data_IF_184636712576
#
_entry.id   IF_184636712576
#
_cell.length_a   1.000
_cell.length_b   1.000
_cell.length_c   1.000
_cell.angle_alpha   90.00
_cell.angle_beta   90.00
_cell.angle_gamma   90.00
#
_symmetry.space_group_name_H-M   'P 1'
#
loop_
_entity.id
_entity.type
_entity.pdbx_description
1 polymer ?
#
# COMPACT_ATOMS: atom_id res chain seq x y z
N UNK A 1 17.30 -23.80 -24.19
CA UNK A 1 15.87 -23.43 -23.86
C UNK A 1 16.57 -21.84 -23.00
N UNK A 2 16.54 -20.96 -23.46
CA UNK A 2 16.60 -19.81 -22.50
C UNK A 2 15.83 -19.38 -21.76
N UNK A 3 15.89 -19.61 -20.44
CA UNK A 3 14.83 -19.04 -19.58
C UNK A 3 14.66 -17.73 -19.58
N UNK A 4 14.19 -16.73 -19.55
CA UNK A 4 14.09 -15.56 -19.91
C UNK A 4 13.21 -15.48 -18.80
N UNK A 5 14.02 -15.33 -17.35
CA UNK A 5 13.14 -14.50 -16.18
C UNK A 5 12.27 -13.45 -16.73
N UNK A 6 11.23 -13.51 -16.88
CA UNK A 6 10.93 -12.16 -17.07
C UNK A 6 10.23 -11.25 -15.70
N UNK A 7 11.17 -9.80 -16.09
CA UNK A 7 11.25 -9.16 -15.22
C UNK A 7 9.69 -9.08 -14.28
N UNK A 8 9.84 -8.66 -13.17
CA UNK A 8 8.03 -8.30 -12.68
C UNK A 8 8.04 -6.78 -12.78
N UNK A 9 6.68 -6.87 -13.74
CA UNK A 9 6.01 -5.44 -14.14
C UNK A 9 6.40 -4.66 -13.33
N UNK A 10 6.45 -4.53 -11.57
CA UNK A 10 6.84 -3.31 -10.90
C UNK A 10 8.27 -3.02 -10.85
N UNK A 11 9.34 -4.27 -10.90
CA UNK A 11 10.77 -3.90 -11.25
C UNK A 11 11.09 -2.64 -12.28
N UNK A 12 9.92 -3.25 -13.59
CA UNK A 12 10.63 -2.72 -14.77
C UNK A 12 9.89 -1.12 -14.43
N UNK A 13 8.92 -0.94 -13.57
CA UNK A 13 8.09 0.34 -13.40
C UNK A 13 9.62 1.30 -12.56
N UNK A 14 9.90 0.42 -11.59
CA UNK A 14 10.65 1.32 -10.83
C UNK A 14 12.06 1.66 -11.58
N UNK A 15 12.41 0.83 -12.34
CA UNK A 15 13.78 1.06 -13.47
C UNK A 15 13.21 2.41 -14.46
N UNK A 16 12.08 2.29 -14.66
CA UNK A 16 11.83 3.26 -15.79
C UNK A 16 10.59 3.38 -15.79
N UNK A 17 10.22 4.62 -14.50
CA UNK A 17 8.88 5.00 -14.36
C UNK A 17 8.27 5.35 -15.70
N UNK A 18 6.22 5.02 -15.35
CA UNK A 18 5.80 5.63 -16.44
C UNK A 18 4.70 6.28 -16.02
N UNK A 19 4.13 5.39 -14.83
CA UNK A 19 2.86 5.44 -13.71
C UNK A 19 3.30 6.22 -12.88
N UNK A 20 4.19 5.60 -11.69
CA UNK A 20 4.94 6.19 -10.76
C UNK A 20 4.91 7.44 -10.49
N UNK A 21 5.32 7.87 -9.73
CA UNK A 21 6.25 9.21 -8.97
C UNK A 21 6.97 9.11 -7.80
N UNK A 22 8.75 9.07 -8.61
CA UNK A 22 9.87 8.27 -7.16
C UNK A 22 10.22 10.03 -6.58
N UNK A 23 8.77 10.41 -5.67
CA UNK A 23 8.70 11.72 -4.47
C UNK A 23 9.20 11.06 -3.31
N UNK A 24 10.11 12.01 -2.60
CA UNK A 24 10.93 11.69 -1.36
C UNK A 24 9.99 12.09 -0.01
N UNK A 25 9.21 12.47 -0.57
CA UNK A 25 7.73 13.20 0.37
C UNK A 25 6.55 12.30 0.76
N UNK A 26 6.63 12.00 1.62
CA UNK A 26 5.35 10.74 2.13
C UNK A 26 4.23 11.45 1.49
N UNK A 27 2.96 10.59 1.36
CA UNK A 27 1.97 10.85 0.51
C UNK A 27 0.90 11.69 1.60
N UNK A 28 0.21 12.99 1.41
CA UNK A 28 -0.62 13.82 2.84
C UNK A 28 -1.27 12.75 2.95
N UNK A 29 -2.19 12.30 2.97
CA UNK A 29 -3.21 11.11 3.24
C UNK A 29 -2.70 10.49 4.73
N UNK A 30 -1.26 9.93 4.37
CA UNK A 30 -0.44 9.28 5.93
C UNK A 30 -0.14 9.92 6.69
N UNK A 31 0.44 11.50 6.00
CA UNK A 31 0.86 12.27 6.81
C UNK A 31 -0.32 13.15 8.11
N UNK A 32 -1.12 12.63 7.40
CA UNK A 32 -2.74 13.62 8.14
C UNK A 32 -3.20 12.00 9.18
N UNK A 33 -3.11 10.92 8.49
CA UNK A 33 -3.50 9.72 9.70
C UNK A 33 -2.66 9.91 10.96
N UNK A 34 -1.07 10.38 10.52
CA UNK A 34 -0.24 9.74 11.68
C UNK A 34 -0.65 11.25 12.83
N UNK A 35 -0.66 12.55 11.90
CA UNK A 35 -1.23 13.71 12.84
C UNK A 35 -2.66 13.43 13.40
N UNK A 36 -3.70 12.87 12.59
CA UNK A 36 -4.73 12.55 13.38
C UNK A 36 -4.62 10.87 14.81
N UNK A 37 -3.59 10.00 14.45
CA UNK A 37 -3.30 9.36 15.82
C UNK A 37 -2.97 9.88 17.10
N UNK A 38 -2.12 10.96 16.89
CA UNK A 38 -1.08 11.40 17.82
C UNK A 38 -2.03 12.34 18.63
N UNK A 39 -2.85 13.43 17.49
CA UNK A 39 -3.81 14.79 18.00
C UNK A 39 -5.39 14.84 18.53
N UNK A 40 -6.06 13.61 17.81
CA UNK A 40 -7.48 13.00 18.16
C UNK A 40 -7.41 12.16 19.09
N UNK A 41 -6.75 11.01 18.66
CA UNK A 41 -6.57 9.73 19.65
C UNK A 41 -5.99 9.70 20.55
N UNK A 42 -4.67 10.68 21.13
CA UNK A 42 -4.07 10.89 21.45
C UNK A 42 -3.02 9.95 22.09
N UNK A 43 -2.81 8.79 21.28
CA UNK A 43 -2.26 7.88 20.73
C UNK A 43 -0.32 8.07 20.92
N UNK A 44 0.12 7.81 22.25
CA UNK A 44 1.79 7.78 22.04
C UNK A 44 2.19 6.93 20.68
N UNK A 45 2.67 6.80 19.99
CA UNK A 45 3.79 5.92 18.92
C UNK A 45 5.26 5.79 19.18
N UNK A 46 5.74 6.57 20.34
CA UNK A 46 7.28 6.85 20.36
C UNK A 46 7.56 5.06 19.96
N UNK A 47 7.02 3.90 20.77
CA UNK A 47 7.39 2.61 20.50
C UNK A 47 7.18 1.82 19.69
N UNK A 48 6.38 2.30 18.43
CA UNK A 48 6.09 1.53 17.64
C UNK A 48 6.65 1.35 16.40
N UNK A 49 6.26 -0.01 16.47
CA UNK A 49 7.03 -0.83 15.17
C UNK A 49 5.87 -0.61 13.99
N UNK A 50 6.28 -0.08 12.85
CA UNK A 50 5.86 0.23 11.98
C UNK A 50 6.04 -0.67 10.73
N UNK A 51 5.36 -1.14 9.72
CA UNK A 51 5.19 -1.89 8.56
C UNK A 51 4.24 -1.34 7.37
N UNK A 52 5.03 -0.98 6.69
CA UNK A 52 5.02 -0.57 5.15
C UNK A 52 5.26 -1.81 4.07
N UNK A 53 3.59 -2.03 4.21
CA UNK A 53 2.98 -3.30 2.66
C UNK A 53 3.46 -2.43 1.09
N UNK A 54 4.26 -2.60 0.45
CA UNK A 54 4.29 -2.55 -0.94
C UNK A 54 5.11 -0.93 -0.74
N UNK A 55 6.33 -1.21 -0.06
CA UNK A 55 6.68 0.25 0.83
C UNK A 55 7.35 1.32 -0.75
N UNK A 56 7.54 0.62 -1.32
CA UNK A 56 8.83 1.34 -2.76
C UNK A 56 9.61 2.37 -2.30
N UNK A 57 9.90 3.40 -2.87
CA UNK A 57 11.21 3.81 -1.97
C UNK A 57 11.07 4.64 -0.62
N UNK A 58 10.02 3.80 0.11
CA UNK A 58 10.51 4.31 1.72
C UNK A 58 10.20 5.35 2.61
N UNK A 59 9.35 6.51 1.83
CA UNK A 59 9.09 7.07 2.05
C UNK A 59 8.29 7.97 2.81
N UNK A 60 7.03 6.80 3.13
CA UNK A 60 6.19 6.78 3.78
C UNK A 60 6.50 6.27 5.48
N UNK A 61 7.32 4.81 5.32
CA UNK A 61 7.93 4.26 6.92
C UNK A 61 8.96 5.06 6.91
N UNK A 62 9.73 5.97 6.42
CA UNK A 62 10.98 6.86 6.67
C UNK A 62 10.05 8.07 7.80
N UNK A 63 9.09 8.47 7.07
CA UNK A 63 8.45 9.67 7.78
C UNK A 63 7.88 9.39 9.39
N UNK A 64 7.28 8.05 9.04
CA UNK A 64 7.05 7.57 10.19
C UNK A 64 7.78 7.63 11.52
N UNK A 65 8.88 6.86 11.11
CA UNK A 65 10.00 6.47 11.91
C UNK A 65 10.74 8.07 12.49
N UNK A 66 11.13 8.62 11.54
CA UNK A 66 11.95 10.53 11.58
C UNK A 66 10.71 11.09 12.62
N UNK A 67 9.73 11.04 12.63
CA UNK A 67 8.49 11.68 13.53
C UNK A 67 7.87 11.28 14.73
N UNK A 68 7.49 9.83 14.49
CA UNK A 68 6.56 9.07 15.38
C UNK A 68 6.94 7.83 16.18
N UNK A 69 7.58 6.75 15.27
CA UNK A 69 7.94 5.55 15.23
C UNK A 69 9.11 5.18 16.32
N UNK A 70 9.31 4.64 16.37
CA UNK A 70 10.48 3.56 17.21
C UNK A 70 11.47 3.05 15.97
N UNK A 71 11.03 2.23 15.39
CA UNK A 71 11.49 1.46 13.95
C UNK A 71 10.59 1.24 12.80
N UNK A 72 10.96 0.40 11.83
CA UNK A 72 10.10 0.40 10.71
C UNK A 72 10.29 -0.78 10.18
N UNK A 73 9.88 -1.35 9.21
CA UNK A 73 9.83 -2.74 8.27
C UNK A 73 8.86 -2.08 7.20
N UNK A 74 9.94 -2.39 6.12
CA UNK A 74 9.00 -2.47 4.24
C UNK A 74 9.76 -3.75 3.17
N UNK A 75 8.26 -3.76 2.93
CA UNK A 75 8.30 -4.89 2.11
C UNK A 75 7.74 -4.27 0.73
N UNK A 76 8.95 -4.76 -0.11
CA UNK A 76 8.23 -4.57 -1.79
C UNK A 76 9.30 -5.58 -2.46
N UNK A 77 8.34 -5.61 -3.94
CA UNK A 77 9.12 -7.04 -5.01
C UNK A 77 9.47 -6.39 -5.44
N UNK A 78 9.97 -5.15 -6.17
CA UNK A 78 10.81 -4.44 -6.52
C UNK A 78 12.25 -4.38 -6.05
N UNK A 79 13.22 -4.95 -6.63
CA UNK A 79 15.00 -4.83 -6.40
C UNK A 79 14.79 -3.04 -5.86
N UNK A 80 14.84 -2.71 -7.26
CA UNK A 80 14.98 -1.35 -7.27
C UNK A 80 14.22 -0.33 -6.68
N UNK A 81 13.10 -0.65 -6.60
CA UNK A 81 12.78 0.28 -5.13
C UNK A 81 13.01 0.11 -3.92
N UNK A 82 13.14 -0.97 -3.35
CA UNK A 82 14.22 -1.18 -2.21
C UNK A 82 15.47 -0.61 -1.93
N UNK A 83 16.33 -0.59 -3.24
CA UNK A 83 17.71 -0.05 -3.27
C UNK A 83 17.53 1.61 -3.22
N UNK A 84 16.82 2.12 -3.56
CA UNK A 84 16.00 3.43 -3.33
C UNK A 84 15.55 3.00 -1.96
N UNK A 85 14.68 3.14 -1.39
CA UNK A 85 14.19 2.97 0.19
C UNK A 85 15.61 3.35 1.32
N UNK A 86 16.75 1.95 0.87
CA UNK A 86 18.49 1.92 1.64
C UNK A 86 18.73 2.95 1.60
N UNK A 87 19.08 3.83 -0.04
CA UNK A 87 19.36 5.35 0.32
C UNK A 87 18.79 6.26 0.85
N UNK A 88 17.22 6.02 0.78
CA UNK A 88 16.56 7.04 1.85
C UNK A 88 16.30 6.97 2.88
N UNK A 89 16.72 6.31 3.56
CA UNK A 89 16.68 5.90 4.75
C UNK A 89 17.62 6.77 6.02
N UNK A 90 18.45 6.95 5.62
CA UNK A 90 19.63 7.76 6.46
C UNK A 90 19.76 7.63 7.30
N UNK A 91 20.20 6.63 8.05
CA UNK A 91 20.66 6.11 9.11
C UNK A 91 19.28 5.46 10.08
N UNK A 92 18.11 5.96 9.38
CA UNK A 92 17.19 5.97 10.26
C UNK A 92 16.67 4.19 10.67
N UNK A 93 16.39 3.72 11.81
CA UNK A 93 15.77 2.18 12.11
C UNK A 93 14.88 1.32 11.41
N UNK A 94 15.31 1.04 10.20
CA UNK A 94 14.33 0.87 9.57
C UNK A 94 14.66 -0.23 8.34
N UNK A 95 14.21 -1.77 8.44
CA UNK A 95 14.52 -2.56 7.46
C UNK A 95 13.86 -3.13 6.51
N UNK A 96 14.35 -2.93 5.31
CA UNK A 96 13.97 -2.79 4.00
C UNK A 96 14.25 -4.42 3.20
N UNK A 97 13.07 -4.97 2.80
CA UNK A 97 13.35 -6.53 2.45
C UNK A 97 12.76 -6.56 1.05
N UNK A 98 13.17 -6.97 0.06
CA UNK A 98 12.74 -7.31 -1.04
C UNK A 98 11.36 -8.58 -1.12
N UNK A 99 10.30 -8.78 -1.21
CA UNK A 99 9.70 -9.74 -0.90
C UNK A 99 7.85 -9.02 -1.19
N UNK A 100 7.59 -10.07 -1.40
CA UNK A 100 6.07 -9.80 -2.04
C UNK A 100 5.26 -9.96 -1.12
N UNK A 101 4.00 -9.23 -0.76
CA UNK A 101 3.33 -8.82 0.03
C UNK A 101 1.75 -10.02 -0.21
N UNK A 102 2.03 -10.33 -1.54
CA UNK A 102 1.11 -11.61 -1.42
C UNK A 102 1.25 -12.93 -1.32
N UNK A 103 2.68 -12.77 -0.52
CA UNK A 103 3.26 -14.14 0.21
C UNK A 103 3.25 -14.06 1.89
N UNK A 104 3.08 -15.27 2.40
CA UNK A 104 3.31 -15.43 3.64
C UNK A 104 4.15 -14.50 4.24
N UNK A 105 4.75 -13.41 5.31
CA UNK A 105 5.22 -12.61 6.05
C UNK A 105 6.53 -13.10 7.17
N UNK A 106 7.47 -13.12 6.63
CA UNK A 106 8.34 -13.30 7.48
C UNK A 106 8.52 -12.53 8.81
N UNK A 107 7.62 -12.06 9.75
CA UNK A 107 7.35 -11.61 11.03
C UNK A 107 6.82 -13.03 11.89
N UNK A 108 6.90 -12.28 13.17
CA UNK A 108 6.33 -12.64 14.26
C UNK A 108 4.99 -12.40 14.06
N UNK A 109 4.08 -13.37 14.88
CA UNK A 109 2.56 -13.07 15.19
C UNK A 109 2.57 -11.73 16.05
N UNK A 110 1.52 -10.76 16.06
CA UNK A 110 1.55 -9.14 16.94
C UNK A 110 2.57 -8.93 16.90
N UNK A 111 3.41 -8.79 16.03
CA UNK A 111 4.99 -7.69 16.48
C UNK A 111 4.80 -6.41 15.75
N UNK A 112 3.87 -5.84 15.20
CA UNK A 112 3.85 -4.49 14.86
C UNK A 112 2.59 -3.72 15.17
N UNK A 113 2.78 -2.79 15.59
CA UNK A 113 1.86 -1.55 16.35
C UNK A 113 0.70 -1.06 14.69
N UNK A 114 1.90 -0.71 13.69
CA UNK A 114 0.94 0.55 12.62
C UNK A 114 1.54 -0.26 11.50
N UNK A 115 0.32 -0.46 10.34
CA UNK A 115 0.52 -0.94 9.28
C UNK A 115 0.30 -0.01 8.58
N UNK A 116 0.89 0.61 6.96
CA UNK A 116 0.74 1.34 6.21
C UNK A 116 0.19 0.52 4.71
N UNK A 117 -0.84 0.74 4.03
CA UNK A 117 -0.95 0.03 3.03
C UNK A 117 -1.22 1.21 2.03
N UNK A 118 -0.20 2.01 1.41
CA UNK A 118 -0.27 2.73 0.26
C UNK A 118 -0.60 2.85 -1.20
N UNK A 119 -1.45 2.87 -1.73
CA UNK A 119 -1.74 2.25 -2.98
C UNK A 119 -1.02 0.97 -3.30
N UNK A 120 -0.81 -0.27 -2.13
CA UNK A 120 -0.06 -1.20 -2.71
C UNK A 120 -0.97 -2.92 -2.40
N UNK A 121 -1.80 -3.06 -2.35
CA UNK A 121 -2.29 -4.13 -1.97
C UNK A 121 -3.84 -4.20 -3.27
N UNK A 122 -4.16 -3.26 -3.76
CA UNK A 122 -4.96 -2.88 -4.63
C UNK A 122 -4.32 -3.87 -5.85
N UNK A 123 -2.59 -4.25 -6.06
CA UNK A 123 -2.58 -4.67 -7.30
C UNK A 123 -2.11 -6.15 -6.74
N UNK A 124 -2.86 -6.95 -5.97
CA UNK A 124 -2.38 -8.36 -5.60
C UNK A 124 -4.12 -9.35 -6.33
N UNK A 125 -3.86 -9.75 -6.97
CA UNK A 125 -4.85 -11.16 -7.47
C UNK A 125 -5.65 -11.49 -5.84
N UNK A 126 -7.15 -12.28 -6.29
CA UNK A 126 -8.10 -12.63 -5.25
C UNK A 126 -7.17 -13.70 -4.25
N UNK A 127 -6.14 -14.56 -5.01
CA UNK A 127 -5.54 -15.56 -3.69
C UNK A 127 -4.33 -14.87 -2.44
N UNK A 128 -3.22 -13.77 -3.90
CA UNK A 128 -2.28 -12.94 -3.11
C UNK A 128 -3.33 -12.24 -1.96
N UNK A 129 -4.36 -11.79 -2.17
CA UNK A 129 -4.94 -11.00 -1.04
C UNK A 129 -5.70 -11.38 -0.32
N UNK A 130 -5.83 -12.93 -0.32
CA UNK A 130 -6.25 -13.63 0.88
C UNK A 130 -5.10 -14.17 1.70
N UNK A 131 -3.79 -14.10 1.13
CA UNK A 131 -2.95 -14.42 1.74
C UNK A 131 -2.26 -13.05 2.65
N UNK A 132 -2.61 -11.85 1.37
CA UNK A 132 -2.46 -11.07 2.29
C UNK A 132 -3.02 -10.62 3.40
N UNK A 133 -4.87 -10.63 3.59
CA UNK A 133 -5.35 -9.91 4.90
C UNK A 133 -5.28 -11.27 5.71
N UNK A 134 -5.13 -11.98 5.85
CA UNK A 134 -4.77 -13.12 6.89
C UNK A 134 -3.22 -12.62 7.24
N UNK A 135 -2.41 -12.50 6.78
CA UNK A 135 -0.89 -11.75 7.05
C UNK A 135 -1.06 -10.17 8.08
N UNK A 136 -1.15 -9.57 7.30
CA UNK A 136 -1.81 -8.24 7.86
C UNK A 136 -2.41 -8.49 9.51
N UNK A 137 -3.73 -9.62 9.67
CA UNK A 137 -4.44 -9.61 10.71
C UNK A 137 -3.33 -10.51 12.16
N UNK A 138 -2.30 -11.38 11.24
CA UNK A 138 -1.31 -12.17 12.38
C UNK A 138 -0.73 -11.15 12.92
N UNK A 139 0.05 -10.35 11.97
CA UNK A 139 1.02 -9.44 12.58
C UNK A 139 1.07 -8.72 13.30
N UNK A 140 -0.39 -7.96 13.23
CA UNK A 140 -0.27 -6.47 13.53
C UNK A 140 -0.81 -6.95 15.31
N UNK A 141 -0.80 -6.48 16.06
CA UNK A 141 -1.09 -6.42 17.75
C UNK A 141 -2.24 -5.91 17.74
N UNK A 142 -3.43 -6.44 18.55
CA UNK A 142 -4.89 -5.96 19.11
C UNK A 142 -4.98 -4.38 19.58
N UNK A 143 -5.32 -3.79 19.17
CA UNK A 143 -5.55 -2.48 19.61
C UNK A 143 -5.03 -2.13 18.28
N UNK A 144 -4.08 -2.29 17.46
CA UNK A 144 -3.05 -2.03 16.98
C UNK A 144 -3.56 -1.24 15.36
N UNK A 145 -3.24 -0.28 14.55
CA UNK A 145 -3.77 0.49 13.45
C UNK A 145 -3.55 0.29 12.24
N UNK A 146 -4.40 0.18 11.06
CA UNK A 146 -3.95 -0.02 9.85
C UNK A 146 -4.39 1.30 8.89
N UNK A 147 -3.66 1.84 7.95
CA UNK A 147 -3.86 3.17 7.48
C UNK A 147 -3.98 2.04 6.03
N UNK A 148 -5.13 2.34 5.18
CA UNK A 148 -5.37 2.01 4.04
C UNK A 148 -5.49 3.02 2.80
N UNK A 149 -4.79 3.16 1.74
CA UNK A 149 -5.36 4.09 0.74
C UNK A 149 -5.16 3.01 -0.40
N UNK A 150 -6.29 2.84 -1.13
CA UNK A 150 -6.78 2.05 -1.91
C UNK A 150 -7.50 2.87 -2.95
N UNK A 151 -7.71 2.35 -4.53
CA UNK A 151 -7.93 2.97 -5.84
C UNK A 151 -9.47 2.55 -5.26
N UNK A 152 -10.70 3.62 -5.37
CA UNK A 152 -12.39 3.48 -5.10
C UNK A 152 -12.84 3.46 -6.73
N UNK A 153 -14.02 2.48 -6.61
CA UNK A 153 -14.89 2.19 -7.68
C UNK A 153 -15.44 3.32 -7.95
N UNK A 154 -16.36 4.00 -6.59
CA UNK A 154 -17.45 5.01 -6.70
C UNK A 154 -16.70 6.93 -7.30
N UNK A 155 -17.18 7.14 -8.41
CA UNK A 155 -16.65 8.48 -8.79
C UNK A 155 -15.92 8.27 -9.67
N UNK A 156 -14.91 7.03 -10.04
CA UNK A 156 -14.01 7.24 -10.84
C UNK A 156 -14.15 6.58 -12.14
N UNK A 157 -14.50 7.52 -12.61
CA UNK A 157 -15.32 7.22 -14.14
C UNK A 157 -13.91 6.42 -15.44
N UNK A 158 -12.66 7.10 -14.51
CA UNK A 158 -11.78 6.03 -15.82
C UNK A 158 -11.33 4.78 -15.71
N UNK A 159 -11.78 4.28 -13.79
CA UNK A 159 -11.33 2.86 -13.64
C UNK A 159 -12.57 2.42 -14.20
N UNK A 160 -14.19 2.87 -14.45
CA UNK A 160 -14.64 2.13 -15.28
C UNK A 160 -14.48 2.13 -17.02
N UNK A 161 -13.81 2.79 -17.08
CA UNK A 161 -13.63 3.03 -18.66
C UNK A 161 -12.02 1.94 -18.83
N UNK A 162 -11.60 1.86 -17.85
CA UNK A 162 -10.21 0.87 -17.90
C UNK A 162 -11.05 -0.82 -17.64
N UNK A 163 -11.99 -0.94 -16.73
CA UNK A 163 -12.39 -2.60 -16.64
C UNK A 163 -13.44 -2.87 -17.96
N UNK A 164 -13.63 -1.47 -18.36
CA UNK A 164 -14.54 -2.43 -19.71
C UNK A 164 -13.73 -2.23 -21.01
N UNK A 165 -12.58 -1.40 -20.66
CA UNK A 165 -11.87 -1.54 -22.30
C UNK A 165 -10.62 -2.84 -21.73
N UNK A 166 -9.85 -2.82 -20.43
CA UNK A 166 -9.07 -3.82 -20.53
C UNK A 166 -9.27 -4.76 -19.00
N UNK A 167 -10.34 -5.69 -19.42
CA UNK A 167 -10.86 -6.69 -17.95
C UNK A 167 -9.86 -6.93 -17.16
N UNK A 168 -9.33 -7.11 -16.13
CA UNK A 168 -8.92 -8.01 -15.23
C UNK A 168 -9.77 -9.14 -15.14
N UNK A 169 -9.19 -10.29 -14.49
CA UNK A 169 -9.52 -11.58 -14.28
C UNK A 169 -10.25 -11.81 -12.70
N UNK A 170 -9.91 -10.83 -11.97
CA UNK A 170 -11.23 -10.31 -10.88
C UNK A 170 -12.06 -9.56 -10.76
N UNK A 171 -12.79 -9.25 -10.14
CA UNK A 171 -14.09 -8.66 -10.16
C UNK A 171 -13.53 -6.87 -9.72
N UNK A 172 -13.98 -6.06 -10.45
CA UNK A 172 -13.47 -5.17 -10.49
C UNK A 172 -11.65 -4.49 -10.76
N UNK A 173 -11.64 -4.88 -11.47
CA UNK A 173 -10.06 -5.30 -11.90
C UNK A 173 -9.99 -4.82 -13.33
N UNK A 174 -8.70 -4.59 -13.66
CA UNK A 174 -8.24 -4.26 -14.90
C UNK A 174 -6.89 -4.54 -15.12
N UNK A 175 -6.17 -4.79 -16.28
CA UNK A 175 -4.91 -4.33 -16.72
C UNK A 175 -4.30 -3.02 -17.28
N UNK A 176 -3.67 -2.76 -16.62
CA UNK A 176 -2.75 -1.92 -17.18
C UNK A 176 -2.48 -1.82 -18.44
N UNK A 177 -3.15 -0.64 -19.94
CA UNK A 177 -2.84 -0.76 -21.12
C UNK A 177 -1.34 -0.70 -21.24
N UNK A 178 -0.54 -1.85 -22.13
CA UNK A 178 1.01 -1.90 -22.83
C UNK A 178 1.74 -2.53 -21.39
N UNK A 179 0.75 -3.16 -20.47
CA UNK A 179 1.78 -3.79 -19.21
C UNK A 179 0.88 -4.82 -19.01
N UNK A 180 1.37 -5.95 -17.92
CA UNK A 180 0.77 -7.17 -17.42
C UNK A 180 0.21 -6.63 -16.01
N UNK A 181 0.58 -5.52 -15.44
CA UNK A 181 0.24 -5.18 -14.10
C UNK A 181 -1.68 -5.25 -14.04
N UNK A 182 -2.20 -5.83 -13.13
CA UNK A 182 -3.74 -5.59 -12.75
C UNK A 182 -3.77 -5.00 -11.56
N UNK A 183 -4.65 -3.81 -11.94
CA UNK A 183 -5.04 -3.14 -10.63
C UNK A 183 -6.58 -3.57 -10.10
N UNK A 184 -7.06 -3.60 -9.15
CA UNK A 184 -8.37 -3.62 -8.48
C UNK A 184 -8.84 -2.48 -8.14
N UNK A 185 -10.21 -2.27 -8.17
CA UNK A 185 -10.57 -0.87 -7.43
C UNK A 185 -12.07 -1.32 -6.56
N UNK A 186 -11.78 -0.48 -5.40
CA UNK A 186 -12.80 -1.42 -4.54
C UNK A 186 -14.07 -0.43 -3.95
N UNK A 187 -15.34 -1.08 -4.21
CA UNK A 187 -15.89 -0.11 -3.06
C UNK A 187 -16.01 -0.20 -1.87
N UNK A 188 -16.72 0.92 -0.91
CA UNK A 188 -16.63 0.29 0.48
C UNK A 188 -16.97 -0.87 0.94
N UNK A 189 -18.24 -1.63 0.11
CA UNK A 189 -18.68 -2.82 0.68
C UNK A 189 -17.46 -3.71 0.68
N UNK A 190 -16.25 -3.42 -0.36
CA UNK A 190 -15.10 -4.73 -0.53
C UNK A 190 -14.34 -4.71 0.50
N UNK A 191 -14.21 -3.37 0.95
CA UNK A 191 -13.58 -2.84 1.84
C UNK A 191 -13.84 -3.39 3.45
N UNK A 192 -15.45 -3.17 3.55
CA UNK A 192 -15.78 -3.95 4.85
C UNK A 192 -15.96 -5.49 4.66
N UNK A 193 -16.10 -5.89 4.01
CA UNK A 193 -16.06 -7.33 3.47
C UNK A 193 -14.38 -8.09 3.67
N UNK A 194 -13.50 -7.41 3.46
CA UNK A 194 -12.05 -7.53 3.38
C UNK A 194 -11.73 -7.32 4.93
N UNK A 195 -12.04 -6.27 5.42
CA UNK A 195 -11.65 -5.80 7.05
C UNK A 195 -12.58 -5.62 7.91
N UNK A 196 -13.80 -6.13 7.78
CA UNK A 196 -14.58 -5.83 9.18
C UNK A 196 -14.69 -6.76 10.00
N UNK A 197 -14.38 -7.84 9.78
CA UNK A 197 -14.34 -9.17 10.48
C UNK A 197 -13.21 -9.07 11.72
N UNK A 198 -12.15 -8.55 11.69
CA UNK A 198 -10.63 -8.69 12.11
C UNK A 198 -10.73 -6.58 12.75
N UNK A 199 -11.30 -5.86 11.90
CA UNK A 199 -10.51 -4.18 12.15
C UNK A 199 -12.06 -3.77 12.70
N UNK A 200 -11.89 -2.71 13.32
CA UNK A 200 -12.92 -1.57 13.13
C UNK A 200 -12.67 -0.29 12.74
N UNK A 201 -13.49 -0.10 11.66
CA UNK A 201 -13.38 1.44 10.78
C UNK A 201 -13.19 2.37 11.68
N UNK A 202 -12.57 3.47 11.81
CA UNK A 202 -12.32 4.33 12.86
C UNK A 202 -13.08 6.35 11.82
N UNK A 203 -12.16 5.49 10.74
CA UNK A 203 -12.51 7.02 9.47
C UNK A 203 -12.54 6.28 8.30
N UNK A 204 -13.39 7.17 7.15
CA UNK A 204 -13.04 6.62 6.02
C UNK A 204 -13.41 7.99 5.20
N UNK A 205 -13.06 8.21 4.11
CA UNK A 205 -13.44 9.07 3.27
C UNK A 205 -12.59 9.06 1.55
N UNK A 206 -13.31 9.61 1.08
CA UNK A 206 -12.99 9.55 -0.78
C UNK A 206 -11.94 10.68 -1.08
N UNK A 207 -10.78 10.62 -1.53
CA UNK A 207 -10.05 11.49 -1.95
C UNK A 207 -9.79 11.17 -3.38
N UNK A 208 -9.41 12.13 -4.24
CA UNK A 208 -9.27 12.09 -5.16
C UNK A 208 -7.68 12.97 -5.60
N UNK A 209 -6.74 12.20 -6.76
CA UNK A 209 -5.29 12.43 -7.52
C UNK A 209 -5.37 12.36 -8.53
N UNK A 210 -4.16 12.27 -9.25
CA UNK A 210 -3.82 12.26 -10.41
C UNK A 210 -2.76 10.84 -10.91
N UNK A 211 -2.91 10.08 -11.25
CA UNK A 211 -1.81 9.25 -12.18
C UNK A 211 -1.48 9.75 -13.78
N UNK A 212 -0.37 9.55 -13.94
CA UNK A 212 0.30 9.30 -15.16
C UNK A 212 0.07 8.59 -15.85
N UNK A 213 -0.67 8.22 -17.33
CA UNK A 213 -0.64 7.36 -18.48
C UNK A 213 0.20 8.17 -18.91
N UNK A 214 1.45 7.53 -19.79
CA UNK A 214 2.33 8.45 -20.52
C UNK A 214 2.80 10.19 -20.38
N UNK A 215 2.64 10.83 -21.10
CA UNK A 215 2.39 12.09 -20.71
C UNK A 215 1.16 12.77 -20.76
N UNK A 216 0.21 11.78 -20.03
CA UNK A 216 -1.21 12.16 -19.85
C UNK A 216 -1.10 12.41 -18.14
N UNK A 217 -2.12 13.03 -17.58
CA UNK A 217 -2.67 13.19 -16.28
C UNK A 217 -4.19 12.72 -16.22
N UNK A 218 -4.54 11.97 -15.54
CA UNK A 218 -5.73 11.48 -15.38
C UNK A 218 -6.37 11.04 -14.24
N UNK A 219 -7.47 11.25 -13.94
CA UNK A 219 -8.02 11.78 -12.18
C UNK A 219 -8.38 10.76 -11.78
N UNK A 220 -8.06 10.03 -10.52
CA UNK A 220 -8.58 9.02 -10.18
C UNK A 220 -8.99 9.04 -8.35
N UNK A 221 -9.55 8.22 -8.21
CA UNK A 221 -10.45 8.01 -6.64
C UNK A 221 -9.98 6.87 -5.93
N UNK A 222 -9.88 7.51 -4.63
CA UNK A 222 -9.26 6.51 -3.70
C UNK A 222 -10.32 6.86 -2.77
N UNK A 223 -10.09 5.47 -1.88
CA UNK A 223 -10.94 5.44 -0.50
C UNK A 223 -9.21 5.39 0.75
N UNK A 224 -9.41 6.62 1.30
CA UNK A 224 -8.77 6.82 3.03
C UNK A 224 -9.57 5.90 3.87
N UNK A 225 -8.54 4.90 4.53
CA UNK A 225 -9.41 4.53 5.85
C UNK A 225 -8.41 4.18 6.47
N UNK A 226 -8.84 4.31 8.19
CA UNK A 226 -8.62 4.27 9.04
C UNK A 226 -9.02 3.26 9.78
N UNK A 227 -7.98 2.26 10.04
CA UNK A 227 -8.64 0.86 10.66
C UNK A 227 -8.00 0.68 12.17
N UNK A 228 -8.39 -0.02 12.80
CA UNK A 228 -7.71 -0.72 14.46
C UNK A 228 -8.36 -1.95 14.49
N UNK A 229 -7.08 -3.04 15.21
CA UNK A 229 -7.69 -4.18 15.18
C UNK A 229 -8.44 -4.65 16.19
N UNK A 230 -9.29 -5.47 16.01
CA UNK A 230 -9.83 -5.47 17.82
C UNK A 230 -9.60 -6.45 18.79
#
# INVERSE_FOLDING_TARGET
MYNVYMIHPWEQEYRNPTFITLGTEPISDMRDFMKWLRRKQKVDMTDFVVFDAGCGNGKNVKYAVEHFCASGIGYDISKTAIDHAKQLRDGFPIDYHMRSIGEPFELTDSSVDLIIDATSSHALNTTERATYLSEVSRILKSGGYYFLRTLAFEGDTNAKNLIKQFPGTDPNSYVLPGTTMTERVFTMDDIIKDFGNDFGILFSEKTNGYQKWGNQPYKRNYWVVYLQKR
#
